data_IF_306379153597
#
_entry.id   IF_306379153597
#
_cell.length_a   1.000
_cell.length_b   1.000
_cell.length_c   1.000
_cell.angle_alpha   90.00
_cell.angle_beta   90.00
_cell.angle_gamma   90.00
#
_symmetry.space_group_name_H-M   'P 1'
#
loop_
_entity.id
_entity.type
_entity.pdbx_description
1 polymer ?
#
# COMPACT_ATOMS: atom_id res chain seq x y z
N UNK A 1 23.90 -1.81 -20.68
CA UNK A 1 22.47 -1.65 -20.05
C UNK A 1 21.70 -2.35 -21.00
N UNK A 2 21.38 -2.76 -21.69
CA UNK A 2 20.04 -3.64 -22.04
C UNK A 2 19.56 -5.27 -21.28
N UNK A 3 20.89 -5.45 -21.41
CA UNK A 3 21.18 -7.05 -20.48
C UNK A 3 20.19 -6.76 -18.87
N UNK A 4 20.26 -5.38 -18.19
CA UNK A 4 20.33 -5.58 -16.56
C UNK A 4 18.86 -5.00 -16.83
N UNK A 5 18.31 -4.77 -17.77
CA UNK A 5 16.46 -4.17 -17.77
C UNK A 5 15.94 -4.94 -18.27
N UNK A 6 16.13 -6.09 -19.00
CA UNK A 6 15.64 -7.35 -18.80
C UNK A 6 15.04 -8.38 -17.50
N UNK A 7 16.32 -8.49 -17.07
CA UNK A 7 16.97 -8.87 -16.09
C UNK A 7 15.69 -8.68 -14.83
N UNK A 8 15.24 -7.17 -14.98
CA UNK A 8 14.51 -6.34 -13.90
C UNK A 8 13.46 -6.46 -14.14
N UNK A 9 12.61 -6.38 -15.95
CA UNK A 9 11.51 -6.79 -16.23
C UNK A 9 11.10 -8.15 -15.67
N UNK A 10 11.86 -9.17 -15.65
CA UNK A 10 11.83 -10.70 -15.29
C UNK A 10 11.08 -10.42 -14.00
N UNK A 11 12.32 -9.78 -12.78
CA UNK A 11 12.30 -9.87 -11.57
C UNK A 11 10.97 -9.43 -11.21
N UNK A 12 10.19 -8.33 -11.58
CA UNK A 12 8.96 -7.69 -11.15
C UNK A 12 7.74 -8.42 -11.72
N UNK A 13 7.86 -8.98 -12.77
CA UNK A 13 6.95 -9.98 -13.45
C UNK A 13 6.85 -11.65 -12.73
N UNK A 14 7.84 -12.07 -12.49
CA UNK A 14 8.04 -13.00 -11.36
C UNK A 14 7.20 -12.71 -9.95
N UNK A 15 7.29 -11.81 -9.62
CA UNK A 15 7.09 -10.95 -8.24
C UNK A 15 5.34 -10.91 -8.29
N UNK A 16 4.91 -10.36 -9.35
CA UNK A 16 3.54 -10.31 -9.92
C UNK A 16 2.72 -11.22 -10.47
N UNK A 17 3.51 -12.52 -10.81
CA UNK A 17 2.95 -13.60 -11.43
C UNK A 17 2.70 -14.36 -9.36
N UNK A 18 3.40 -14.77 -8.81
CA UNK A 18 3.18 -14.96 -7.33
C UNK A 18 2.00 -14.23 -6.71
N UNK A 19 2.33 -12.62 -6.85
CA UNK A 19 0.96 -12.06 -6.33
C UNK A 19 -0.10 -12.29 -6.84
N UNK A 20 -0.17 -12.68 -8.18
CA UNK A 20 -1.96 -12.73 -8.72
C UNK A 20 -1.80 -14.97 -8.32
N UNK A 21 -1.22 -15.30 -8.75
CA UNK A 21 -1.40 -16.85 -8.06
C UNK A 21 -1.37 -17.04 -6.45
N UNK A 22 -1.41 -16.00 -5.82
CA UNK A 22 -1.61 -15.97 -4.52
C UNK A 22 -3.07 -15.36 -3.69
N UNK A 23 -2.95 -14.37 -4.67
CA UNK A 23 -4.25 -13.20 -4.21
C UNK A 23 -5.74 -14.34 -4.07
N UNK A 24 -6.06 -13.52 -2.75
CA UNK A 24 -7.27 -14.02 -2.59
C UNK A 24 -8.26 -13.37 -3.87
N UNK A 25 -9.46 -14.34 -3.71
CA UNK A 25 -10.11 -13.65 -5.32
C UNK A 25 -11.73 -13.43 -4.35
N UNK A 26 -11.96 -12.19 -4.34
CA UNK A 26 -13.30 -12.17 -3.86
C UNK A 26 -14.58 -11.43 -5.64
N UNK A 27 -16.03 -11.48 -5.15
CA UNK A 27 -16.39 -10.74 -6.47
C UNK A 27 -17.33 -10.28 -6.04
N UNK A 28 -17.37 -9.21 -6.86
CA UNK A 28 -18.41 -7.82 -6.73
C UNK A 28 -19.08 -7.53 -7.84
N UNK A 29 -20.39 -7.26 -7.75
CA UNK A 29 -21.25 -6.79 -8.76
C UNK A 29 -20.37 -5.27 -9.33
N UNK A 30 -20.27 -4.85 -10.39
CA UNK A 30 -20.66 -4.01 -10.85
C UNK A 30 -20.67 -2.80 -10.57
N UNK A 31 -22.42 -2.72 -9.85
CA UNK A 31 -23.29 -1.80 -9.39
C UNK A 31 -22.90 -1.33 -7.86
N UNK A 32 -22.47 -2.25 -7.71
CA UNK A 32 -21.77 -2.22 -5.72
C UNK A 32 -20.30 -2.25 -5.49
N UNK A 33 -19.71 -1.79 -7.00
CA UNK A 33 -18.30 -1.50 -6.57
C UNK A 33 -17.49 -0.05 -6.72
N UNK A 34 -17.51 0.19 -4.84
CA UNK A 34 -17.31 2.16 -4.93
C UNK A 34 -15.55 1.62 -4.23
N UNK A 35 -14.96 1.82 -4.05
CA UNK A 35 -13.67 1.66 -3.84
C UNK A 35 -12.91 3.43 -3.30
N UNK A 36 -11.96 3.49 -2.54
CA UNK A 36 -11.45 4.37 -2.44
C UNK A 36 -9.89 3.26 -2.18
N UNK A 37 -8.64 4.03 -2.26
CA UNK A 37 -7.49 3.34 -1.81
C UNK A 37 -6.53 4.46 -1.58
N UNK A 38 -6.22 4.18 -0.76
CA UNK A 38 -4.63 4.97 -0.73
C UNK A 38 -3.56 3.63 0.00
N UNK A 39 -2.40 4.28 -0.29
CA UNK A 39 -1.27 4.12 -0.05
C UNK A 39 -0.41 4.67 0.35
N UNK A 40 1.12 4.87 0.62
CA UNK A 40 2.47 4.94 0.50
C UNK A 40 2.06 6.56 1.47
N UNK A 41 1.73 5.94 3.01
CA UNK A 41 1.21 7.30 3.76
C UNK A 41 2.21 7.74 4.06
N UNK A 42 3.04 6.58 4.93
CA UNK A 42 4.49 6.73 5.64
C UNK A 42 4.51 7.42 6.91
N UNK A 43 2.78 7.46 7.55
CA UNK A 43 2.70 7.60 8.95
C UNK A 43 3.79 8.18 9.81
N UNK A 44 4.15 8.84 10.51
CA UNK A 44 5.38 9.34 11.35
C UNK A 44 4.74 8.86 12.77
N UNK A 45 5.49 10.24 13.74
CA UNK A 45 4.84 10.34 14.52
C UNK A 45 4.69 12.08 15.20
N UNK A 46 4.30 12.38 13.93
CA UNK A 46 3.78 13.98 13.54
C UNK A 46 5.10 14.89 14.09
N UNK A 47 6.28 14.40 14.32
CA UNK A 47 7.35 15.81 13.83
C UNK A 47 7.64 16.04 12.76
N UNK A 48 8.70 17.02 12.39
CA UNK A 48 8.99 17.58 11.43
C UNK A 48 9.14 16.26 10.03
N UNK A 49 9.38 15.50 10.46
CA UNK A 49 9.98 14.12 9.40
C UNK A 49 9.19 13.38 9.09
N UNK A 50 7.63 13.74 9.82
CA UNK A 50 6.35 12.56 9.22
C UNK A 50 5.29 13.63 8.30
N UNK A 51 6.16 12.96 6.57
CA UNK A 51 5.58 13.12 5.64
C UNK A 51 3.46 13.26 5.41
N UNK A 52 3.02 12.52 6.02
CA UNK A 52 1.54 12.47 6.26
C UNK A 52 0.93 13.03 6.98
N UNK A 53 1.57 14.10 8.09
CA UNK A 53 1.52 14.76 9.07
C UNK A 53 0.70 15.84 8.08
N UNK A 54 1.08 16.89 7.33
CA UNK A 54 0.13 17.84 6.60
C UNK A 54 -1.15 17.41 5.82
N UNK A 55 -1.20 15.95 5.42
CA UNK A 55 -2.49 15.09 5.06
C UNK A 55 -3.61 14.92 5.67
N UNK A 56 -3.43 15.07 7.16
CA UNK A 56 -4.13 14.17 8.00
C UNK A 56 -5.69 14.91 8.00
N UNK A 57 -5.59 16.28 8.16
CA UNK A 57 -6.86 16.57 7.65
C UNK A 57 -7.38 16.64 6.89
N UNK A 58 -7.21 16.48 5.85
CA UNK A 58 -7.60 16.28 4.21
C UNK A 58 -8.05 15.03 4.12
N UNK A 59 -7.11 14.05 4.72
CA UNK A 59 -7.74 12.64 4.58
C UNK A 59 -8.83 12.44 6.07
N UNK A 60 -8.76 12.64 6.92
CA UNK A 60 -9.99 12.56 7.87
C UNK A 60 -11.22 12.71 7.28
N UNK A 61 -10.94 14.18 6.30
CA UNK A 61 -12.38 14.54 5.43
C UNK A 61 -13.23 13.77 4.86
N UNK A 62 -11.75 13.48 3.62
CA UNK A 62 -12.17 11.97 2.80
C UNK A 62 -12.50 10.58 3.83
N UNK A 63 -12.24 10.42 4.33
CA UNK A 63 -12.49 9.61 5.29
C UNK A 63 -14.06 9.28 5.16
N UNK A 64 -14.33 10.53 6.00
CA UNK A 64 -15.82 10.63 6.81
C UNK A 64 -16.64 11.04 5.58
N UNK A 65 -15.91 11.37 3.98
CA UNK A 65 -16.82 11.94 2.58
C UNK A 65 -17.14 10.50 2.28
N UNK A 66 -16.49 9.60 1.98
CA UNK A 66 -16.17 8.42 1.78
C UNK A 66 -17.43 7.12 2.79
N UNK A 67 -17.37 7.11 3.99
CA UNK A 67 -17.78 6.25 4.84
C UNK A 67 -19.51 6.46 4.48
N UNK A 68 -19.66 8.08 4.23
CA UNK A 68 -21.20 8.69 4.40
C UNK A 68 -21.29 8.12 2.65
N UNK A 69 -20.67 7.57 1.68
CA UNK A 69 -21.50 6.77 0.64
C UNK A 69 -21.33 5.53 0.56
N UNK A 70 -21.19 4.69 1.47
CA UNK A 70 -20.75 3.10 1.49
C UNK A 70 -19.55 2.61 0.72
N UNK A 71 -18.51 3.32 0.76
CA UNK A 71 -17.24 3.09 -0.08
C UNK A 71 -16.78 2.08 0.71
N UNK A 72 -15.72 1.25 0.32
CA UNK A 72 -14.86 0.25 0.44
C UNK A 72 -13.63 0.69 0.59
N UNK A 73 -12.71 1.18 2.06
CA UNK A 73 -11.55 1.27 2.11
C UNK A 73 -10.29 0.57 1.61
N UNK A 74 -9.10 0.62 0.80
CA UNK A 74 -8.19 -0.11 0.59
C UNK A 74 -7.08 0.61 0.81
N UNK A 75 -6.33 0.25 2.23
CA UNK A 75 -5.15 0.42 2.49
C UNK A 75 -3.95 -0.40 2.00
N UNK A 76 -3.17 0.49 1.11
CA UNK A 76 -2.32 -0.60 -0.11
C UNK A 76 -0.89 -0.48 -0.01
N UNK A 77 -0.44 -0.56 1.23
CA UNK A 77 0.63 -0.48 2.08
C UNK A 77 1.67 0.28 2.65
N UNK A 78 2.56 0.34 2.78
CA UNK A 78 3.35 1.60 3.44
C UNK A 78 2.52 2.66 4.11
N UNK A 79 1.10 2.42 4.79
CA UNK A 79 0.66 3.14 5.40
C UNK A 79 1.21 3.97 6.65
N UNK A 80 1.97 3.27 7.86
CA UNK A 80 2.70 3.59 8.95
C UNK A 80 4.51 3.33 8.20
N UNK A 81 5.26 4.62 9.06
CA UNK A 81 6.48 4.67 8.39
C UNK A 81 7.61 3.89 9.84
N UNK A 82 7.38 2.01 9.44
CA UNK A 82 7.67 1.58 10.14
C UNK A 82 9.57 1.15 10.36
N UNK A 83 10.34 1.73 9.27
CA UNK A 83 11.16 1.57 9.62
C UNK A 83 12.01 2.67 9.72
N UNK A 84 11.38 3.78 10.51
CA UNK A 84 12.31 5.28 11.38
C UNK A 84 11.56 4.91 12.84
N UNK A 85 10.07 4.55 12.73
CA UNK A 85 9.37 4.90 13.84
C UNK A 85 9.12 3.05 15.01
N UNK A 86 8.96 3.28 16.16
CA UNK A 86 7.97 1.98 16.31
C UNK A 86 6.40 2.45 16.20
N UNK A 87 5.88 1.16 15.93
CA UNK A 87 4.22 1.16 15.60
C UNK A 87 3.57 1.67 16.99
N UNK A 88 4.17 1.50 18.30
CA UNK A 88 3.07 2.17 19.40
C UNK A 88 3.62 3.66 19.59
N UNK A 89 4.78 4.07 19.05
CA UNK A 89 4.70 5.17 19.18
C UNK A 89 3.74 6.13 17.70
N UNK A 90 3.51 5.20 17.05
CA UNK A 90 2.41 5.69 15.37
C UNK A 90 1.26 5.92 15.62
N UNK A 91 0.68 4.60 17.01
CA UNK A 91 -0.44 4.62 17.07
C UNK A 91 -1.11 5.17 18.12
N UNK A 92 0.00 5.69 19.02
CA UNK A 92 -0.19 6.75 20.34
C UNK A 92 -0.62 8.28 19.34
N UNK A 93 0.24 8.76 18.49
CA UNK A 93 -0.08 10.05 18.14
C UNK A 93 -1.03 10.56 16.99
N UNK A 94 -1.62 8.71 16.46
CA UNK A 94 -2.24 9.07 15.26
C UNK A 94 -3.56 8.14 15.82
N UNK A 95 -4.33 8.00 17.12
CA UNK A 95 -4.96 7.55 17.33
C UNK A 95 -6.48 7.99 16.94
N UNK A 96 -6.57 9.20 16.42
CA UNK A 96 -7.82 9.70 16.31
C UNK A 96 -7.74 8.93 14.50
N UNK A 97 -7.08 9.18 13.83
CA UNK A 97 -6.91 8.52 12.30
C UNK A 97 -7.51 6.83 12.09
N UNK A 98 -6.58 6.00 13.08
CA UNK A 98 -7.24 4.84 13.45
C UNK A 98 -8.14 4.49 13.51
N UNK A 99 -8.90 5.62 14.68
CA UNK A 99 -10.49 5.04 14.81
C UNK A 99 -11.67 5.50 14.05
N UNK A 100 -11.03 6.47 12.70
CA UNK A 100 -11.86 6.81 11.65
C UNK A 100 -11.62 5.55 10.85
N UNK A 101 -9.76 4.69 10.78
CA UNK A 101 -10.46 4.03 9.66
C UNK A 101 -11.18 2.60 10.32
N UNK A 102 -10.90 2.50 11.45
CA UNK A 102 -11.72 1.49 12.22
C UNK A 102 -13.04 1.46 11.49
N UNK A 103 -14.05 2.21 11.62
CA UNK A 103 -15.36 2.69 10.94
C UNK A 103 -15.60 2.12 10.24
N UNK A 104 -14.63 1.41 8.80
CA UNK A 104 -14.66 0.62 7.79
C UNK A 104 -14.65 -0.93 8.02
N UNK A 105 -13.72 -1.03 9.07
CA UNK A 105 -13.14 -2.31 9.47
C UNK A 105 -14.34 -3.04 10.07
N UNK A 106 -15.03 -2.30 11.06
CA UNK A 106 -16.44 -2.57 11.95
C UNK A 106 -17.25 -2.94 10.92
N UNK A 107 -17.53 -2.26 9.65
CA UNK A 107 -18.56 -2.52 8.56
C UNK A 107 -17.75 -3.88 7.94
N UNK A 108 -17.31 -3.94 7.87
CA UNK A 108 -16.34 -5.57 6.97
C UNK A 108 -15.78 -4.91 5.13
N UNK A 109 -15.96 -3.22 5.51
CA UNK A 109 -15.93 -2.42 4.63
C UNK A 109 -14.40 -1.88 4.21
N UNK A 110 -13.25 -2.78 4.98
CA UNK A 110 -12.19 -2.09 5.12
C UNK A 110 -11.37 -3.48 4.89
N UNK A 111 -9.96 -2.95 3.86
CA UNK A 111 -8.65 -4.34 3.30
C UNK A 111 -7.60 -3.59 3.53
N UNK A 112 -6.41 -4.31 4.60
CA UNK A 112 -5.03 -4.12 4.84
C UNK A 112 -3.98 -5.07 3.76
N UNK A 113 -3.24 -4.11 3.43
CA UNK A 113 -2.30 -4.66 2.57
C UNK A 113 -1.08 -4.87 3.03
N UNK A 114 0.35 -5.42 2.70
CA UNK A 114 1.80 -5.70 2.75
C UNK A 114 2.34 -4.48 1.76
N UNK A 115 2.84 -3.16 2.45
CA UNK A 115 4.23 -3.09 1.91
C UNK A 115 5.36 -3.52 2.21
N UNK A 116 6.45 -2.65 1.57
CA UNK A 116 8.12 -2.75 1.90
C UNK A 116 8.31 -2.20 3.08
N UNK A 117 7.49 -1.35 3.90
CA UNK A 117 7.88 -0.88 5.17
C UNK A 117 7.18 -1.63 6.42
N UNK A 118 6.17 -2.43 5.68
CA UNK A 118 5.33 -3.18 6.89
C UNK A 118 5.65 -4.81 7.05
N UNK A 119 7.37 -4.44 7.54
CA UNK A 119 8.36 -5.95 7.89
C UNK A 119 7.57 -6.75 9.57
N UNK A 120 8.11 -4.85 10.46
CA UNK A 120 7.51 -5.49 11.64
C UNK A 120 5.79 -5.60 11.82
N UNK A 121 5.09 -5.03 10.65
CA UNK A 121 3.90 -5.17 10.73
C UNK A 121 3.15 -6.41 11.28
N UNK A 122 4.31 -7.39 10.19
CA UNK A 122 3.40 -8.68 9.91
C UNK A 122 3.43 -9.23 11.30
N UNK A 123 4.67 -8.69 12.06
CA UNK A 123 5.07 -10.09 13.70
C UNK A 123 4.11 -9.31 14.30
N UNK A 124 2.81 -7.91 14.35
CA UNK A 124 2.49 -7.40 15.62
C UNK A 124 0.69 -7.62 15.16
N UNK A 125 0.93 -7.76 14.23
CA UNK A 125 -0.53 -8.25 13.22
C UNK A 125 -1.54 -9.55 14.13
N UNK A 126 -2.59 -9.11 14.83
CA UNK A 126 -3.33 -9.39 15.02
C UNK A 126 -2.82 -9.66 16.61
N UNK A 127 -2.03 -8.33 17.03
CA UNK A 127 -1.95 -8.40 18.42
C UNK A 127 -3.29 -6.93 18.90
N UNK A 128 -3.46 -6.91 20.15
CA UNK A 128 -4.63 -6.18 20.57
C UNK A 128 -4.10 -4.34 20.16
N UNK A 129 -3.13 -3.76 20.30
CA UNK A 129 -2.32 -2.80 19.77
C UNK A 129 -2.97 -2.47 18.52
N UNK A 130 -3.30 -3.21 17.42
CA UNK A 130 -3.47 -3.13 15.80
C UNK A 130 -5.16 -3.74 15.99
N UNK A 131 -5.29 -4.89 16.57
CA UNK A 131 -6.65 -5.78 16.34
C UNK A 131 -8.13 -4.64 16.93
N UNK A 132 -7.84 -4.07 17.82
CA UNK A 132 -8.63 -2.75 18.66
C UNK A 132 -9.32 -1.85 17.21
N UNK A 133 -8.40 -1.67 16.12
CA UNK A 133 -8.65 -0.73 15.11
C UNK A 133 -9.30 -1.74 13.57
N UNK A 134 -8.67 -2.53 13.72
CA UNK A 134 -8.87 -3.40 11.92
C UNK A 134 -9.96 -4.54 12.41
N UNK A 135 -10.42 -5.43 13.82
CA UNK A 135 -11.56 -6.00 13.87
C UNK A 135 -10.91 -7.41 12.95
N UNK A 136 -9.86 -7.81 13.57
CA UNK A 136 -9.47 -9.15 13.20
C UNK A 136 -9.21 -9.06 11.60
N UNK A 137 -9.26 -7.73 11.27
CA UNK A 137 -9.18 -8.01 9.69
C UNK A 137 -7.97 -8.91 9.04
N UNK A 138 -7.77 -9.38 8.30
CA UNK A 138 -6.41 -10.65 7.82
C UNK A 138 -5.50 -9.33 6.67
N UNK A 139 -4.13 -9.44 7.45
CA UNK A 139 -3.07 -8.56 6.49
C UNK A 139 -2.90 -9.17 5.37
N UNK A 140 -3.12 -8.53 3.87
CA UNK A 140 -3.44 -8.77 2.89
C UNK A 140 -1.97 -8.54 1.57
N UNK A 141 -1.29 -9.76 0.97
CA UNK A 141 -0.02 -9.30 0.29
C UNK A 141 -0.90 -8.64 -1.05
N UNK A 142 -1.98 -9.57 -1.35
CA UNK A 142 -2.36 -9.28 -2.64
C UNK A 142 -4.22 -9.67 -2.41
N UNK A 143 -4.89 -8.96 -3.34
CA UNK A 143 -6.25 -9.54 -3.60
C UNK A 143 -6.89 -9.49 -5.28
N UNK A 144 -7.49 -10.14 -5.67
CA UNK A 144 -8.33 -10.15 -6.95
C UNK A 144 -9.79 -9.65 -6.64
N UNK A 145 -10.42 -8.43 -7.19
CA UNK A 145 -11.60 -8.47 -6.87
C UNK A 145 -11.95 -8.51 -8.65
N UNK A 146 -12.66 -9.54 -8.77
CA UNK A 146 -13.48 -10.30 -9.81
C UNK A 146 -14.80 -9.20 -10.00
N UNK A 147 -14.92 -8.46 -10.99
CA UNK A 147 -16.29 -7.78 -11.32
C UNK A 147 -16.95 -8.41 -12.27
N UNK A 148 -17.96 -8.49 -11.82
CA UNK A 148 -19.46 -9.32 -12.01
C UNK A 148 -20.16 -8.36 -12.32
N UNK A 149 -20.99 -8.52 -13.56
CA UNK A 149 -22.43 -7.92 -14.19
C UNK A 149 -23.51 -8.69 -13.37
N UNK A 150 -24.64 -7.88 -14.17
CA UNK A 150 -26.09 -8.20 -14.12
C UNK A 150 -26.09 -9.57 -13.70
N UNK A 151 -25.91 -10.22 -14.89
CA UNK A 151 -26.05 -11.59 -15.10
C UNK A 151 -25.08 -12.63 -14.41
N UNK A 152 -23.98 -12.31 -13.54
CA UNK A 152 -23.48 -13.08 -13.43
C UNK A 152 -21.75 -13.10 -14.34
N UNK A 153 -21.92 -12.85 -15.35
CA UNK A 153 -21.05 -12.75 -16.66
C UNK A 153 -19.58 -12.07 -15.94
N UNK A 154 -18.47 -12.68 -15.99
CA UNK A 154 -17.81 -11.32 -15.74
C UNK A 154 -16.86 -10.66 -16.20
N UNK A 155 -16.81 -9.39 -16.36
CA UNK A 155 -16.42 -8.34 -17.13
C UNK A 155 -14.91 -8.03 -16.82
N UNK A 156 -13.88 -8.77 -15.96
CA UNK A 156 -12.71 -8.34 -15.82
C UNK A 156 -12.16 -8.60 -14.27
N UNK A 157 -10.78 -8.64 -14.03
CA UNK A 157 -10.39 -8.76 -12.68
C UNK A 157 -9.51 -7.09 -12.52
N UNK A 158 -9.61 -6.85 -11.25
CA UNK A 158 -8.71 -5.73 -10.72
C UNK A 158 -7.93 -6.49 -9.79
N UNK A 159 -6.31 -6.36 -9.89
CA UNK A 159 -5.27 -7.39 -8.85
C UNK A 159 -5.08 -5.90 -7.95
N UNK A 160 -5.09 -5.78 -6.75
CA UNK A 160 -4.21 -4.88 -5.89
C UNK A 160 -3.08 -5.79 -4.97
N UNK A 161 -2.32 -4.80 -5.01
CA UNK A 161 -0.58 -5.45 -4.42
C UNK A 161 -0.42 -4.04 -4.58
N UNK A 162 1.20 -4.07 -3.51
CA UNK A 162 1.73 -2.65 -2.75
C UNK A 162 2.59 -2.36 -4.16
N UNK A 163 3.27 -2.95 -5.42
CA UNK A 163 4.33 -2.78 -6.12
C UNK A 163 5.27 -3.06 -5.92
N UNK A 164 5.87 -3.40 -4.64
CA UNK A 164 7.04 -3.84 -3.75
C UNK A 164 7.35 -5.34 -4.63
N UNK A 165 6.48 -5.98 -5.37
CA UNK A 165 6.34 -7.68 -5.58
C UNK A 165 7.20 -7.74 -6.66
N UNK A 166 8.73 -8.11 -6.50
CA UNK A 166 9.96 -8.44 -6.82
C UNK A 166 10.81 -7.29 -7.16
N UNK A 167 10.98 -6.59 -6.39
CA UNK A 167 11.83 -5.55 -5.72
C UNK A 167 12.13 -6.14 -3.76
N UNK A 168 13.49 -6.91 -3.87
CA UNK A 168 13.56 -6.95 -2.37
C UNK A 168 14.55 -6.02 -1.92
N UNK A 169 13.58 -5.41 -0.74
CA UNK A 169 14.69 -4.51 -0.21
C UNK A 169 15.28 -5.67 0.90
N UNK A 170 16.03 -5.15 1.22
CA UNK A 170 16.60 -5.97 2.20
C UNK A 170 17.02 -5.27 3.47
N UNK A 171 17.23 -6.30 5.32
CA UNK A 171 17.27 -5.46 5.83
C UNK A 171 18.75 -4.63 6.27
N UNK A 172 19.45 -4.83 5.28
CA UNK A 172 20.26 -3.69 5.32
C UNK A 172 20.00 -2.69 4.71
N UNK A 173 19.03 -2.45 3.49
CA UNK A 173 18.32 -1.00 3.08
C UNK A 173 17.52 -0.36 4.41
N UNK A 174 16.86 -1.42 5.37
CA UNK A 174 16.77 -0.82 6.05
C UNK A 174 17.47 -0.23 7.74
N UNK A 175 18.87 -1.07 7.70
CA UNK A 175 19.35 -0.37 9.05
C UNK A 175 20.42 0.44 8.10
N UNK A 176 20.24 0.91 6.77
CA UNK A 176 20.93 2.06 6.20
C UNK A 176 19.95 3.56 6.58
N UNK A 177 18.62 2.93 6.36
CA UNK A 177 18.04 4.55 6.61
C UNK A 177 17.87 4.76 8.05
N UNK A 178 17.80 3.51 9.01
CA UNK A 178 17.69 4.07 10.38
C UNK A 178 19.17 4.32 11.06
N UNK A 179 19.81 4.07 10.49
CA UNK A 179 21.34 4.51 10.96
C UNK A 179 21.91 5.60 10.49
N UNK A 180 21.17 6.14 9.57
CA UNK A 180 22.27 7.49 8.92
C UNK A 180 20.83 8.22 8.07
N UNK A 181 20.06 7.92 8.08
CA UNK A 181 19.05 9.07 7.01
C UNK A 181 18.26 9.30 8.33
N UNK A 182 17.42 8.80 9.29
CA UNK A 182 16.81 8.83 10.07
C UNK A 182 17.72 10.27 11.26
N UNK A 183 18.82 9.95 11.60
CA UNK A 183 19.50 10.71 12.17
C UNK A 183 19.69 12.06 11.34
N UNK A 184 19.87 12.29 10.31
CA UNK A 184 20.21 13.46 9.26
C UNK A 184 18.81 14.46 9.20
N UNK A 185 17.88 13.60 8.64
CA UNK A 185 16.15 14.24 8.82
C UNK A 185 15.85 14.69 10.09
N UNK A 186 16.10 14.34 11.28
CA UNK A 186 16.08 14.79 12.56
C UNK A 186 16.92 15.82 12.92
N UNK A 187 17.73 16.21 12.14
CA UNK A 187 18.83 17.18 12.37
C UNK A 187 18.78 18.35 11.51
N UNK A 188 17.98 18.01 10.18
CA UNK A 188 17.75 18.98 9.13
C UNK A 188 16.87 19.68 9.19
N UNK A 189 15.40 18.68 9.19
CA UNK A 189 13.82 18.46 9.06
C UNK A 189 14.21 18.31 7.77
N UNK A 190 14.74 17.82 6.35
CA UNK A 190 14.89 17.42 5.42
C UNK A 190 13.92 16.36 5.21
N UNK A 191 12.91 16.14 4.55
CA UNK A 191 12.19 15.14 4.20
C UNK A 191 12.48 15.01 2.98
N UNK A 192 13.39 13.92 2.29
CA UNK A 192 13.50 13.21 1.32
C UNK A 192 12.99 11.84 0.64
N UNK A 193 11.98 12.12 0.16
CA UNK A 193 11.39 11.50 -0.26
C UNK A 193 11.88 10.27 -1.29
N UNK A 194 12.08 8.91 -0.41
CA UNK A 194 13.09 7.54 -1.19
C UNK A 194 12.79 7.47 -2.60
N UNK A 195 13.90 7.26 -2.87
CA UNK A 195 14.55 7.63 -4.50
C UNK A 195 13.77 8.95 -5.64
N UNK A 196 13.30 9.60 -4.98
CA UNK A 196 12.74 11.10 -5.58
C UNK A 196 13.50 11.49 -6.96
N UNK A 197 14.10 11.34 -6.68
CA UNK A 197 14.90 12.44 -7.99
C UNK A 197 15.49 11.71 -9.14
N UNK A 198 15.45 10.03 -9.03
CA UNK A 198 16.22 9.09 -10.15
C UNK A 198 14.67 9.16 -11.34
N UNK A 199 14.28 9.59 -12.15
CA UNK A 199 13.60 9.73 -13.34
C UNK A 199 13.80 8.32 -13.86
N UNK A 200 14.95 7.61 -14.39
CA UNK A 200 15.10 6.43 -15.02
C UNK A 200 14.81 5.45 -14.39
N UNK A 201 14.16 5.49 -13.37
CA UNK A 201 14.31 4.12 -12.56
C UNK A 201 12.71 3.91 -12.22
N UNK A 202 12.14 5.03 -12.13
CA UNK A 202 10.84 5.00 -11.67
C UNK A 202 10.15 4.51 -12.79
N UNK A 203 10.41 5.19 -14.44
CA UNK A 203 10.22 4.67 -15.65
C UNK A 203 10.19 3.17 -15.88
N UNK A 204 11.39 2.73 -15.52
CA UNK A 204 12.01 1.22 -15.20
C UNK A 204 10.56 0.55 -14.73
N UNK A 205 10.32 0.69 -13.49
CA UNK A 205 9.76 -0.28 -12.77
C UNK A 205 8.30 0.55 -13.18
N UNK A 206 7.79 1.13 -13.34
CA UNK A 206 6.38 1.82 -13.94
C UNK A 206 6.14 0.85 -14.98
N UNK A 207 7.16 0.69 -16.57
CA UNK A 207 6.85 0.26 -17.63
C UNK A 207 6.86 -1.55 -17.45
N UNK A 208 7.49 -1.34 -16.24
CA UNK A 208 7.72 -2.90 -15.68
C UNK A 208 5.86 -3.86 -15.41
N UNK A 209 5.50 -3.03 -14.79
CA UNK A 209 4.21 -3.11 -13.93
C UNK A 209 3.45 -3.11 -15.18
N UNK A 210 3.50 -2.12 -15.86
CA UNK A 210 2.27 -1.83 -17.34
C UNK A 210 2.61 -3.05 -18.08
N UNK A 211 4.11 -3.27 -18.68
CA UNK A 211 4.83 -4.34 -19.51
C UNK A 211 3.38 -5.63 -18.51
N UNK A 212 3.84 -6.15 -17.75
CA UNK A 212 3.06 -7.30 -16.89
C UNK A 212 1.83 -7.43 -17.12
N UNK A 213 1.06 -6.41 -16.73
CA UNK A 213 -0.83 -5.98 -17.08
C UNK A 213 -1.26 -6.41 -18.43
N UNK A 214 -0.25 -5.63 -18.79
CA UNK A 214 -0.80 -5.61 -20.73
C UNK A 214 -0.58 -6.84 -21.45
N UNK A 215 -0.07 -7.53 -20.74
CA UNK A 215 0.30 -8.99 -21.07
C UNK A 215 -1.35 -9.76 -20.91
N UNK A 216 -2.02 -9.69 -20.05
CA UNK A 216 -3.31 -10.34 -19.22
C UNK A 216 -4.27 -9.77 -19.95
N UNK A 217 -5.52 -10.56 -20.22
CA UNK A 217 -6.75 -10.35 -20.89
C UNK A 217 -7.66 -9.57 -19.46
N UNK A 218 -8.60 -8.93 -19.68
CA UNK A 218 -9.30 -7.79 -18.61
C UNK A 218 -8.91 -7.90 -17.24
N UNK A 219 -7.33 -7.53 -17.36
CA UNK A 219 -6.95 -7.42 -16.14
C UNK A 219 -6.65 -5.91 -16.02
N UNK A 220 -7.12 -5.00 -14.08
CA UNK A 220 -6.45 -3.60 -14.26
C UNK A 220 -5.49 -4.21 -12.58
N UNK A 221 -4.36 -3.80 -12.83
CA UNK A 221 -3.68 -3.59 -12.17
C UNK A 221 -3.44 -2.12 -10.79
N UNK A 222 -4.13 -2.06 -9.61
CA UNK A 222 -3.69 -1.18 -8.89
C UNK A 222 -2.41 -1.19 -7.88
N UNK A 223 -1.36 -0.44 -7.96
CA UNK A 223 -0.69 -0.36 -6.77
C UNK A 223 -0.04 0.38 -6.11
N UNK A 224 0.41 0.24 -4.90
CA UNK A 224 0.99 1.78 -4.58
C UNK A 224 2.71 1.16 -4.88
N UNK A 225 3.36 2.38 -4.44
CA UNK A 225 4.78 2.63 -4.77
C UNK A 225 4.92 2.95 -6.42
N UNK A 226 4.13 3.49 -6.99
CA UNK A 226 4.44 3.97 -8.30
C UNK A 226 3.93 5.45 -8.20
N UNK A 227 4.39 6.42 -9.07
CA UNK A 227 4.87 7.77 -8.96
C UNK A 227 3.68 8.59 -10.27
N UNK A 228 3.53 7.65 -11.23
CA UNK A 228 2.14 7.74 -12.66
C UNK A 228 1.20 6.69 -12.18
N UNK A 229 -0.04 6.87 -12.36
CA UNK A 229 -1.15 5.47 -12.89
C UNK A 229 -0.58 4.63 -13.82
N UNK A 230 -0.66 3.06 -13.32
CA UNK A 230 -0.66 2.26 -14.06
C UNK A 230 -0.83 1.18 -14.53
#
# INVERSE_FOLDING_TARGET
MWRNQNKYLERVGRGLDRAYQNAVVETISVKDLRLIVFSDHHRGVGDRADDFRPCRKIYHAALGYYLSLDYRLFLLGDVEELWERLLVAIVDHYQGTLELEKTFFDRGKAVRFLGNHDDSLVRVWNRPIIDRYTNDAPLRESLILRVADESGGVMGEILFAHGHQGIGYTWFDQFMVKRFWVPIQKMTGVTVGTPAGDHSIRLTHERALYHWASQREDLMLICGHTHHPV
#
